data_IF_570146327225
#
_entry.id   IF_570146327225
#
_cell.length_a   1.000
_cell.length_b   1.000
_cell.length_c   1.000
_cell.angle_alpha   90.00
_cell.angle_beta   90.00
_cell.angle_gamma   90.00
#
_symmetry.space_group_name_H-M   'P 1'
#
loop_
_entity.id
_entity.type
_entity.pdbx_description
1 polymer ?
#
# COMPACT_ATOMS: atom_id res chain seq x y z
N UNK A 1 20.44 -23.51 28.82
CA UNK A 1 19.72 -22.39 27.92
C UNK A 1 19.66 -23.67 26.88
N UNK A 2 18.25 -23.36 26.46
CA UNK A 2 17.65 -24.70 25.39
C UNK A 2 18.44 -24.07 24.22
N UNK A 3 19.04 -24.65 23.39
CA UNK A 3 19.56 -24.68 21.81
C UNK A 3 18.16 -24.21 21.04
N UNK A 4 17.94 -22.92 20.68
CA UNK A 4 16.86 -22.33 19.93
C UNK A 4 16.40 -22.98 19.00
N UNK A 5 15.22 -22.62 18.58
CA UNK A 5 14.94 -23.14 17.36
C UNK A 5 15.41 -22.71 15.77
N UNK A 6 15.82 -23.85 15.51
CA UNK A 6 16.68 -23.63 14.30
C UNK A 6 15.53 -23.57 12.68
N UNK A 7 14.89 -22.55 12.66
CA UNK A 7 13.84 -22.47 11.99
C UNK A 7 14.35 -23.23 10.40
N UNK A 8 14.70 -23.63 9.39
CA UNK A 8 15.00 -24.50 8.12
C UNK A 8 13.91 -23.76 7.15
N UNK A 9 13.91 -22.52 6.73
CA UNK A 9 12.78 -22.22 5.74
C UNK A 9 13.25 -22.87 4.88
N UNK A 10 14.23 -23.09 4.01
CA UNK A 10 13.76 -23.93 3.00
C UNK A 10 12.74 -25.32 2.75
N UNK A 11 12.52 -25.58 4.12
CA UNK A 11 11.27 -26.36 4.62
C UNK A 11 9.76 -25.80 4.93
N UNK A 12 10.04 -24.42 4.74
CA UNK A 12 8.94 -23.69 4.67
C UNK A 12 8.02 -23.90 3.56
N UNK A 13 6.58 -24.09 3.63
CA UNK A 13 5.68 -23.96 3.12
C UNK A 13 5.33 -22.78 2.41
N UNK A 14 5.36 -22.23 1.12
CA UNK A 14 5.16 -21.13 0.28
C UNK A 14 4.26 -20.22 0.72
N UNK A 15 4.23 -18.65 1.05
CA UNK A 15 3.22 -18.02 1.79
C UNK A 15 2.03 -17.98 1.39
N UNK A 16 0.68 -19.11 1.46
CA UNK A 16 -0.80 -18.78 1.17
C UNK A 16 -0.84 -17.37 0.39
N UNK A 17 -0.67 -16.35 1.11
CA UNK A 17 -0.90 -14.88 1.04
C UNK A 17 -0.03 -14.50 -0.25
N UNK A 18 1.09 -14.95 -0.54
CA UNK A 18 1.92 -14.19 -1.62
C UNK A 18 0.90 -14.45 -3.18
N UNK A 19 0.31 -15.23 -3.21
CA UNK A 19 -0.86 -14.83 -4.39
C UNK A 19 -1.58 -14.36 -4.25
N UNK A 20 -2.07 -13.55 -2.82
CA UNK A 20 -3.24 -12.70 -2.90
C UNK A 20 -2.64 -11.38 -3.16
N UNK A 21 -1.11 -11.04 -3.12
CA UNK A 21 -0.50 -9.73 -3.97
C UNK A 21 -0.54 -9.84 -5.54
N UNK A 22 -1.20 -10.59 -6.28
CA UNK A 22 -0.96 -10.45 -7.50
C UNK A 22 -1.34 -8.80 -8.01
N UNK A 23 -1.88 -8.31 -7.50
CA UNK A 23 -1.51 -6.97 -8.19
C UNK A 23 -0.40 -5.64 -7.80
N UNK A 24 -0.03 -4.81 -8.10
CA UNK A 24 0.67 -3.91 -7.79
C UNK A 24 0.12 -3.15 -6.40
N UNK A 25 0.36 -3.93 -5.23
CA UNK A 25 -0.26 -3.17 -4.58
C UNK A 25 0.83 -2.06 -3.86
N UNK A 26 0.72 -1.00 -3.39
CA UNK A 26 1.11 -0.09 -3.08
C UNK A 26 0.63 0.45 -1.38
N UNK A 27 1.05 -0.07 -0.39
CA UNK A 27 0.89 0.50 0.66
C UNK A 27 1.27 1.95 1.17
N UNK A 28 0.45 3.10 1.69
CA UNK A 28 1.07 3.61 2.10
C UNK A 28 0.56 4.00 3.43
N UNK A 29 1.48 4.29 4.44
CA UNK A 29 1.29 4.14 5.87
C UNK A 29 0.48 5.65 6.12
N UNK A 30 -1.08 5.41 6.48
CA UNK A 30 -1.22 6.84 7.05
C UNK A 30 -1.78 7.36 8.54
N UNK A 31 -2.13 8.04 8.81
CA UNK A 31 -2.25 8.42 10.25
C UNK A 31 -3.31 8.11 11.01
N UNK A 32 -3.67 7.89 12.15
CA UNK A 32 -4.58 7.03 12.48
C UNK A 32 -5.87 8.05 12.66
N UNK A 33 -6.04 9.46 12.86
CA UNK A 33 -7.09 10.39 12.55
C UNK A 33 -7.85 10.42 10.66
N UNK A 34 -6.95 10.38 9.83
CA UNK A 34 -7.00 10.03 8.45
C UNK A 34 -7.72 8.65 8.10
N UNK A 35 -7.27 7.51 8.92
CA UNK A 35 -7.97 6.47 8.98
C UNK A 35 -9.10 6.48 9.58
N UNK A 36 -9.54 7.06 10.49
CA UNK A 36 -11.23 7.25 10.95
C UNK A 36 -12.11 8.05 10.04
N UNK A 37 -11.55 8.52 9.34
CA UNK A 37 -12.44 9.30 8.20
C UNK A 37 -12.79 8.05 6.95
N UNK A 38 -11.87 7.72 6.58
CA UNK A 38 -11.76 6.68 5.77
C UNK A 38 -11.82 5.11 5.59
N UNK A 39 -13.20 4.57 6.02
CA UNK A 39 -13.37 3.34 6.32
C UNK A 39 -13.12 1.94 5.15
N UNK A 40 -13.04 2.57 3.92
CA UNK A 40 -12.21 1.40 2.87
C UNK A 40 -11.26 2.23 1.67
N UNK A 41 -10.65 1.71 1.12
CA UNK A 41 -9.68 2.26 0.23
C UNK A 41 -10.60 2.74 -0.97
N UNK A 42 -11.52 2.62 -1.12
CA UNK A 42 -12.52 3.02 -2.37
C UNK A 42 -12.51 4.53 -2.15
N UNK A 43 -13.05 4.73 -1.07
CA UNK A 43 -13.44 6.10 -0.09
C UNK A 43 -12.74 7.21 -0.36
N UNK A 44 -11.46 6.10 0.10
CA UNK A 44 -10.23 7.38 -0.27
C UNK A 44 -9.70 7.74 -1.24
N UNK A 45 -9.53 6.17 -2.14
CA UNK A 45 -9.13 6.34 -3.61
C UNK A 45 -10.22 7.64 -4.30
N UNK A 46 -11.31 7.75 -4.18
CA UNK A 46 -11.84 8.88 -4.74
C UNK A 46 -12.15 9.95 -4.28
N UNK A 47 -11.59 10.29 -2.90
CA UNK A 47 -11.53 11.40 -2.58
C UNK A 47 -9.91 12.42 -3.23
N UNK A 48 -8.92 11.31 -2.53
CA UNK A 48 -7.74 11.69 -3.92
C UNK A 48 -7.61 12.11 -4.88
N UNK A 49 -8.58 11.56 -5.34
CA UNK A 49 -8.82 11.22 -7.23
C UNK A 49 -9.54 12.78 -7.82
N UNK A 50 -10.40 12.97 -6.60
CA UNK A 50 -10.97 14.44 -6.92
C UNK A 50 -9.90 15.54 -6.51
N UNK A 51 -9.30 15.27 -5.27
CA UNK A 51 -7.70 16.35 -5.29
C UNK A 51 -7.35 16.77 -6.28
N UNK A 52 -6.59 15.11 -6.52
CA UNK A 52 -5.56 15.36 -8.25
C UNK A 52 -6.48 16.22 -8.93
N UNK A 53 -7.80 15.85 -9.44
CA UNK A 53 -8.12 16.68 -10.59
C UNK A 53 -8.72 18.28 -10.47
N UNK A 54 -8.94 18.45 -9.18
CA UNK A 54 -8.84 20.29 -8.61
C UNK A 54 -7.72 21.19 -8.51
N UNK A 55 -6.36 19.65 -8.16
CA UNK A 55 -4.69 20.46 -8.21
C UNK A 55 -5.11 21.11 -9.80
N UNK A 56 -4.20 22.22 -9.81
CA UNK A 56 -3.94 22.96 -10.87
C UNK A 56 -2.90 22.29 -11.76
N UNK A 57 -3.21 21.75 -12.89
CA UNK A 57 -2.20 21.23 -13.89
C UNK A 57 -1.05 21.65 -13.69
N UNK A 58 0.31 21.41 -13.45
CA UNK A 58 1.42 21.71 -13.81
C UNK A 58 1.20 21.70 -15.05
N UNK A 59 1.47 23.40 -15.47
CA UNK A 59 1.57 23.48 -17.17
C UNK A 59 2.86 22.80 -17.32
N UNK A 60 2.31 21.96 -18.36
CA UNK A 60 4.04 21.06 -19.12
C UNK A 60 4.94 22.34 -19.27
N UNK A 61 5.50 22.11 -18.75
CA UNK A 61 6.99 22.56 -18.87
C UNK A 61 7.60 21.68 -19.90
N UNK A 62 7.50 22.43 -20.85
CA UNK A 62 7.97 21.73 -22.32
C UNK A 62 9.32 22.06 -21.80
N UNK A 63 10.45 20.93 -21.64
CA UNK A 63 11.33 20.65 -21.47
C UNK A 63 12.01 21.18 -22.91
N UNK A 64 12.67 22.31 -23.23
CA UNK A 64 13.50 23.22 -24.31
C UNK A 64 14.57 21.82 -24.31
#
# INVERSE_FOLDING_TARGET
MKNEYNLDYSKAKPNRFAGIVREKVILYPIDEDVAKVFKNPAEANNALRAIINAMPKKSARKQL
#
